data_IF_186948724772
#
_entry.id   IF_186948724772
#
_cell.length_a   1.000
_cell.length_b   1.000
_cell.length_c   1.000
_cell.angle_alpha   90.00
_cell.angle_beta   90.00
_cell.angle_gamma   90.00
#
_symmetry.space_group_name_H-M   'P 1'
#
loop_
_entity.id
_entity.type
_entity.pdbx_description
1 polymer ?
#
# COMPACT_ATOMS: atom_id res chain seq x y z
N UNK A 1 -14.72 84.54 17.13
CA UNK A 1 -13.05 84.42 17.11
C UNK A 1 -12.13 83.45 16.99
N UNK A 2 -11.37 84.04 15.78
CA UNK A 2 -10.15 83.12 15.67
C UNK A 2 -10.03 81.54 16.40
N UNK A 3 -9.47 80.66 15.48
CA UNK A 3 -8.93 80.47 13.67
C UNK A 3 -8.43 79.23 14.44
N UNK A 4 -8.79 78.25 13.60
CA UNK A 4 -8.18 78.08 11.78
C UNK A 4 -6.98 77.60 12.16
N UNK A 5 -6.14 76.08 11.72
CA UNK A 5 -5.59 75.77 10.44
C UNK A 5 -5.05 74.17 10.95
N UNK A 6 -5.06 73.74 10.14
CA UNK A 6 -4.21 73.31 8.51
C UNK A 6 -3.11 71.66 9.26
N UNK A 7 -2.88 70.54 8.61
CA UNK A 7 -2.96 69.98 7.65
C UNK A 7 -2.23 69.01 7.56
N UNK A 8 -1.90 67.79 6.76
CA UNK A 8 -1.31 66.91 6.45
C UNK A 8 -0.29 66.63 5.19
N UNK A 9 0.87 66.35 5.39
CA UNK A 9 2.03 66.24 4.19
C UNK A 9 2.98 64.57 4.74
N UNK A 10 3.47 64.15 4.17
CA UNK A 10 3.57 63.72 2.59
C UNK A 10 3.79 62.30 1.89
N UNK A 11 3.47 62.05 0.87
CA UNK A 11 4.02 61.09 -0.03
C UNK A 11 5.44 61.64 -0.42
N UNK A 12 6.85 61.00 -0.51
CA UNK A 12 7.97 60.72 -1.20
C UNK A 12 8.32 60.06 -2.24
N UNK A 13 8.25 59.65 -3.41
CA UNK A 13 9.25 58.88 -4.41
C UNK A 13 10.51 59.09 -4.25
N UNK A 14 11.14 57.45 -4.64
CA UNK A 14 12.06 57.81 -6.06
C UNK A 14 12.69 56.47 -5.48
N UNK A 15 12.73 55.14 -6.38
CA UNK A 15 13.51 55.57 -7.53
C UNK A 15 15.19 54.76 -8.07
N UNK A 16 15.55 53.32 -8.51
CA UNK A 16 16.25 53.45 -9.28
C UNK A 16 16.75 51.78 -9.15
N UNK A 17 16.31 50.59 -10.06
CA UNK A 17 17.36 50.52 -11.44
C UNK A 17 18.42 50.01 -11.77
N UNK A 18 18.77 48.78 -11.63
CA UNK A 18 20.35 48.51 -12.67
C UNK A 18 20.23 46.83 -12.26
N UNK A 19 19.29 46.12 -13.12
CA UNK A 19 20.00 45.24 -14.18
C UNK A 19 21.80 44.71 -14.31
N UNK A 20 21.81 43.45 -15.09
CA UNK A 20 23.66 42.81 -14.72
C UNK A 20 23.09 41.73 -14.78
N UNK A 21 22.73 40.79 -15.63
CA UNK A 21 22.76 40.12 -17.01
C UNK A 21 23.92 38.90 -16.47
N UNK A 22 23.00 37.70 -17.38
CA UNK A 22 23.29 36.84 -18.97
C UNK A 22 24.00 35.65 -18.24
N UNK A 23 23.53 34.75 -18.00
CA UNK A 23 23.36 33.46 -19.29
C UNK A 23 25.07 32.21 -19.13
N UNK A 24 24.73 31.31 -19.77
CA UNK A 24 25.45 30.40 -19.43
C UNK A 24 26.70 29.25 -20.47
N UNK A 25 27.72 28.68 -19.54
CA UNK A 25 28.38 27.75 -20.96
C UNK A 25 28.77 26.44 -20.36
N UNK A 26 27.98 25.57 -20.81
CA UNK A 26 28.96 24.41 -21.24
C UNK A 26 29.96 24.28 -22.20
N UNK A 27 30.78 23.52 -22.72
CA UNK A 27 30.90 22.01 -22.58
C UNK A 27 32.18 20.97 -22.43
N UNK A 28 32.38 19.80 -22.23
CA UNK A 28 33.18 18.87 -22.50
C UNK A 28 34.33 18.13 -22.28
N UNK A 29 34.66 16.91 -22.18
CA UNK A 29 35.50 15.92 -22.41
C UNK A 29 36.33 15.14 -21.62
N UNK A 30 36.32 13.77 -21.93
CA UNK A 30 37.46 13.14 -21.92
C UNK A 30 36.94 11.60 -21.01
N UNK A 31 36.98 10.95 -21.37
CA UNK A 31 37.57 9.70 -21.99
C UNK A 31 37.79 8.22 -20.54
N UNK A 32 37.36 6.97 -19.96
CA UNK A 32 37.88 6.03 -20.99
C UNK A 32 38.93 5.41 -19.88
N UNK A 33 38.92 4.11 -20.17
CA UNK A 33 39.54 2.97 -19.70
C UNK A 33 38.95 2.27 -18.08
N UNK A 34 39.46 1.42 -17.06
CA UNK A 34 39.28 -0.06 -17.61
C UNK A 34 38.95 -1.08 -16.86
N UNK A 35 38.40 -2.14 -17.02
CA UNK A 35 38.55 -3.57 -16.44
C UNK A 35 39.75 -4.11 -14.86
N UNK A 36 38.92 -4.47 -14.04
CA UNK A 36 38.92 -5.95 -13.72
C UNK A 36 38.66 -6.10 -12.46
N UNK A 37 38.07 -7.67 -11.88
CA UNK A 37 38.01 -8.57 -11.02
C UNK A 37 37.70 -8.86 -10.04
N UNK A 38 37.08 -9.97 -9.66
CA UNK A 38 37.16 -10.49 -8.03
C UNK A 38 35.60 -10.93 -8.06
N UNK A 39 35.01 -12.05 -8.04
CA UNK A 39 35.17 -13.37 -7.82
C UNK A 39 34.29 -13.81 -6.05
N UNK A 40 33.63 -14.49 -6.20
CA UNK A 40 33.10 -15.19 -4.88
C UNK A 40 32.24 -14.58 -3.85
N UNK A 41 31.32 -15.06 -3.57
CA UNK A 41 30.82 -16.06 -2.19
C UNK A 41 29.12 -16.58 -2.90
N UNK A 42 28.67 -17.38 -2.45
CA UNK A 42 27.91 -18.38 -2.11
C UNK A 42 28.18 -19.45 -0.82
N UNK A 43 27.81 -19.45 0.36
CA UNK A 43 27.19 -20.55 0.19
C UNK A 43 25.74 -20.41 1.45
N UNK A 44 24.95 -21.44 2.25
CA UNK A 44 24.29 -22.61 1.39
C UNK A 44 22.58 -22.65 1.70
N UNK A 45 22.37 -23.61 1.35
CA UNK A 45 21.31 -24.27 1.75
C UNK A 45 21.32 -25.25 2.81
N UNK A 46 19.63 -25.73 2.89
CA UNK A 46 20.13 -27.18 3.54
C UNK A 46 18.41 -27.06 4.75
N UNK A 47 17.11 -27.55 4.43
CA UNK A 47 16.41 -28.33 5.54
C UNK A 47 15.07 -28.03 4.91
N UNK A 48 14.51 -28.91 4.42
CA UNK A 48 13.19 -29.76 4.63
C UNK A 48 13.48 -31.08 4.63
N UNK A 49 12.74 -31.83 5.27
CA UNK A 49 11.43 -32.28 5.53
C UNK A 49 10.96 -32.50 6.91
N UNK A 50 9.69 -32.96 7.71
CA UNK A 50 8.26 -33.98 6.99
C UNK A 50 7.48 -33.49 7.91
N UNK A 51 6.04 -34.51 7.54
CA UNK A 51 5.39 -34.39 8.10
C UNK A 51 5.08 -35.77 8.99
N UNK A 52 4.44 -35.61 10.13
CA UNK A 52 3.86 -37.43 11.20
C UNK A 52 3.03 -37.26 12.24
N UNK A 53 2.07 -37.92 11.94
CA UNK A 53 0.51 -38.07 12.82
C UNK A 53 1.04 -37.99 14.13
N UNK A 54 0.10 -38.49 14.70
CA UNK A 54 -0.75 -39.64 16.17
C UNK A 54 -0.23 -39.43 17.88
N UNK A 55 -1.24 -39.35 18.27
CA UNK A 55 -1.87 -39.64 19.32
C UNK A 55 -1.59 -40.10 20.77
N UNK A 56 -2.57 -39.57 21.53
CA UNK A 56 -2.65 -40.07 22.77
C UNK A 56 -2.29 -40.14 24.48
N UNK A 57 -3.06 -39.69 25.16
CA UNK A 57 -3.29 -39.89 26.31
C UNK A 57 -2.45 -40.24 27.83
N UNK A 58 -3.08 -39.22 28.63
CA UNK A 58 -3.28 -39.42 30.19
C UNK A 58 -2.62 -39.04 30.88
N UNK A 59 -3.31 -38.36 32.54
CA UNK A 59 -3.80 -38.31 33.65
C UNK A 59 -2.18 -37.83 34.51
N UNK A 60 -2.19 -37.76 35.26
CA UNK A 60 -3.24 -37.21 36.59
C UNK A 60 -2.45 -36.69 38.08
N UNK A 61 -3.33 -35.27 38.45
CA UNK A 61 -3.64 -35.13 40.06
C UNK A 61 -4.24 -34.03 40.33
N UNK A 62 -5.01 -34.03 41.10
CA UNK A 62 -5.97 -34.36 41.89
C UNK A 62 -5.45 -33.67 43.24
N UNK A 63 -6.34 -32.53 43.77
CA UNK A 63 -6.36 -32.35 45.78
C UNK A 63 -7.50 -31.27 45.27
N UNK A 64 -8.54 -31.13 45.45
CA UNK A 64 -9.38 -31.83 47.28
C UNK A 64 -10.27 -30.86 47.60
N UNK A 65 -11.35 -31.25 47.28
CA UNK A 65 -12.21 -30.56 47.73
C UNK A 65 -13.22 -30.94 49.16
N UNK A 66 -13.16 -30.52 50.46
CA UNK A 66 -13.99 -30.78 51.60
C UNK A 66 -15.27 -29.65 51.58
N UNK A 67 -16.66 -30.73 51.67
CA UNK A 67 -17.63 -30.28 52.90
C UNK A 67 -17.72 -31.29 53.72
N UNK A 68 -18.56 -31.13 54.78
CA UNK A 68 -19.41 -31.97 55.61
C UNK A 68 -20.29 -31.73 55.69
N UNK A 69 -21.53 -32.51 54.99
CA UNK A 69 -22.51 -33.86 55.31
C UNK A 69 -23.53 -33.20 56.31
N UNK A 70 -24.88 -32.33 55.74
CA UNK A 70 -26.30 -33.52 56.43
C UNK A 70 -26.85 -33.49 58.08
N UNK A 71 -27.77 -32.81 58.47
CA UNK A 71 -28.19 -33.64 59.53
C UNK A 71 -29.78 -33.16 59.13
N UNK A 72 -31.00 -34.55 58.82
CA UNK A 72 -32.17 -34.02 58.57
C UNK A 72 -33.27 -34.81 59.60
N UNK A 73 -33.80 -33.84 60.34
CA UNK A 73 -35.10 -34.71 60.56
C UNK A 73 -36.60 -33.78 60.48
N UNK A 74 -37.12 -34.42 59.86
CA UNK A 74 -38.66 -33.86 59.93
C UNK A 74 -39.20 -34.06 61.05
N UNK A 75 -40.30 -33.56 61.62
CA UNK A 75 -41.40 -33.47 62.29
C UNK A 75 -42.87 -32.78 61.80
N UNK A 76 -44.16 -32.70 61.18
CA UNK A 76 -45.28 -32.13 60.89
C UNK A 76 -45.82 -31.88 62.02
N UNK A 77 -46.65 -30.57 62.08
CA UNK A 77 -47.43 -30.75 63.25
C UNK A 77 -48.25 -29.22 63.13
N UNK A 78 -49.15 -28.84 61.82
CA UNK A 78 -50.46 -27.93 61.84
C UNK A 78 -50.71 -26.58 62.28
N UNK A 79 -50.68 -25.67 61.57
CA UNK A 79 -51.54 -24.51 61.51
C UNK A 79 -51.97 -24.16 62.67
N UNK A 80 -52.07 -22.23 62.91
CA UNK A 80 -52.79 -21.71 61.42
C UNK A 80 -51.83 -20.16 61.80
N UNK A 81 -52.48 -19.47 60.44
CA UNK A 81 -51.74 -17.86 60.08
C UNK A 81 -52.23 -16.84 61.34
N UNK A 82 -51.60 -15.75 61.15
CA UNK A 82 -52.16 -14.57 60.61
C UNK A 82 -50.90 -13.18 60.31
N UNK A 83 -50.97 -12.90 58.72
CA UNK A 83 -51.08 -11.96 57.93
C UNK A 83 -50.09 -10.97 58.83
N UNK A 84 -49.79 -10.46 57.70
CA UNK A 84 -48.97 -8.73 57.72
C UNK A 84 -48.09 -8.24 58.50
N UNK A 85 -47.09 -8.28 58.51
CA UNK A 85 -46.49 -7.25 58.49
C UNK A 85 -44.92 -7.26 58.01
N UNK A 86 -44.99 -7.87 56.50
CA UNK A 86 -43.80 -6.76 55.72
C UNK A 86 -44.60 -4.91 55.73
N UNK A 87 -44.19 -4.34 57.09
CA UNK A 87 -44.40 -3.03 56.60
C UNK A 87 -42.90 -3.33 56.25
N UNK A 88 -42.59 -2.65 54.69
CA UNK A 88 -42.21 -1.80 53.84
C UNK A 88 -41.63 -0.64 54.91
N UNK A 89 -40.76 -0.48 55.68
CA UNK A 89 -39.48 0.71 56.08
C UNK A 89 -39.74 1.11 54.71
N UNK A 90 -40.79 2.47 54.26
CA UNK A 90 -40.60 3.08 53.46
C UNK A 90 -39.17 4.29 54.20
N UNK A 91 -38.05 3.83 53.48
CA UNK A 91 -37.64 4.67 54.08
C UNK A 91 -37.40 5.88 53.61
N UNK A 92 -38.08 7.05 54.45
CA UNK A 92 -37.77 8.40 54.07
C UNK A 92 -37.66 8.85 52.82
N UNK A 93 -38.36 9.06 52.22
CA UNK A 93 -38.63 9.91 50.64
C UNK A 93 -38.82 10.98 51.65
N UNK A 94 -37.80 11.47 51.93
CA UNK A 94 -37.21 12.89 51.80
C UNK A 94 -37.48 13.66 50.69
N UNK A 95 -38.60 14.62 50.60
CA UNK A 95 -40.04 14.94 49.63
C UNK A 95 -38.40 16.10 48.97
N UNK A 96 -37.62 15.75 48.24
CA UNK A 96 -36.34 16.54 47.59
C UNK A 96 -37.22 17.56 46.69
N UNK A 97 -37.25 18.98 47.01
CA UNK A 97 -37.56 19.92 46.09
C UNK A 97 -36.96 19.87 44.69
N UNK A 98 -37.53 19.53 43.53
CA UNK A 98 -37.29 19.46 42.63
C UNK A 98 -36.67 21.39 41.41
N UNK A 99 -35.85 21.61 43.05
CA UNK A 99 -35.33 22.62 42.15
C UNK A 99 -33.33 22.54 42.42
N UNK A 100 -32.48 23.16 41.40
CA UNK A 100 -31.27 23.28 41.38
C UNK A 100 -30.22 23.59 42.45
N UNK A 101 -30.96 24.90 42.85
CA UNK A 101 -30.72 24.98 44.42
C UNK A 101 -30.83 24.46 45.65
N UNK A 102 -31.80 23.38 45.45
CA UNK A 102 -31.85 22.14 46.62
C UNK A 102 -30.96 21.05 46.27
N UNK A 103 -30.33 20.84 45.39
CA UNK A 103 -29.81 19.53 44.43
C UNK A 103 -28.25 19.85 44.82
N UNK A 104 -27.96 21.36 44.91
CA UNK A 104 -26.47 21.92 44.98
C UNK A 104 -26.19 22.72 46.33
N UNK A 105 -27.50 22.58 46.87
CA UNK A 105 -27.74 23.06 48.52
C UNK A 105 -26.15 22.43 49.40
N UNK A 106 -26.07 22.62 50.26
CA UNK A 106 -25.30 22.26 52.12
C UNK A 106 -25.63 20.95 51.17
N UNK A 107 -27.03 20.53 51.78
CA UNK A 107 -26.99 18.68 51.84
C UNK A 107 -26.77 18.57 50.62
N UNK A 108 -26.43 16.80 51.14
CA UNK A 108 -25.87 16.16 50.21
C UNK A 108 -27.35 15.49 49.56
N UNK A 109 -27.98 15.84 48.23
CA UNK A 109 -29.09 15.13 47.68
C UNK A 109 -28.59 14.04 46.45
N UNK A 110 -29.09 12.57 46.79
CA UNK A 110 -29.08 11.61 45.98
C UNK A 110 -29.33 12.52 44.42
N UNK A 111 -28.54 11.54 43.53
CA UNK A 111 -29.07 12.19 42.10
C UNK A 111 -30.51 11.72 41.44
N UNK A 112 -30.60 10.31 41.86
CA UNK A 112 -31.50 9.49 41.92
C UNK A 112 -32.86 9.64 42.02
N UNK A 113 -32.77 10.33 43.59
CA UNK A 113 -33.42 11.01 43.88
C UNK A 113 -34.23 12.23 43.82
N UNK A 114 -33.34 13.30 43.04
CA UNK A 114 -33.75 14.26 42.37
C UNK A 114 -34.47 14.29 40.89
N UNK A 115 -33.78 13.14 40.51
CA UNK A 115 -34.29 13.27 38.85
C UNK A 115 -35.93 12.77 38.99
N UNK A 116 -36.26 11.78 40.52
CA UNK A 116 -37.57 11.25 40.57
C UNK A 116 -38.41 12.66 40.61
N UNK A 117 -37.85 13.27 41.45
CA UNK A 117 -38.61 14.37 42.00
C UNK A 117 -39.15 15.52 40.70
N UNK A 118 -37.91 15.50 40.06
CA UNK A 118 -37.76 16.59 38.72
C UNK A 118 -39.29 15.49 37.85
N UNK A 119 -39.07 14.49 37.89
CA UNK A 119 -40.00 13.13 36.80
C UNK A 119 -41.29 13.71 37.32
N UNK A 120 -41.62 13.65 38.72
CA UNK A 120 -42.91 13.84 39.62
C UNK A 120 -43.70 15.27 39.50
N UNK A 121 -42.71 16.14 39.23
CA UNK A 121 -43.34 17.47 38.96
C UNK A 121 -43.41 18.52 37.69
N UNK A 122 -42.90 17.43 36.55
CA UNK A 122 -43.16 17.46 35.59
C UNK A 122 -42.45 18.69 35.11
N UNK A 123 -41.35 18.94 35.41
CA UNK A 123 -40.25 20.48 35.28
C UNK A 123 -39.92 20.06 33.74
N UNK A 124 -40.20 21.13 33.01
CA UNK A 124 -39.87 21.28 31.52
C UNK A 124 -38.10 22.44 31.57
N UNK A 125 -38.60 23.62 32.00
CA UNK A 125 -37.27 24.58 32.60
C UNK A 125 -37.18 25.12 34.22
N UNK A 126 -36.03 25.15 34.29
CA UNK A 126 -35.58 25.77 35.58
C UNK A 126 -35.94 27.36 36.00
N UNK A 127 -36.36 27.90 37.01
CA UNK A 127 -36.34 28.81 37.20
C UNK A 127 -35.57 30.07 37.01
N UNK A 128 -35.32 30.74 36.49
CA UNK A 128 -34.26 31.88 36.61
C UNK A 128 -33.33 32.64 37.71
N UNK A 129 -34.16 32.57 38.50
CA UNK A 129 -33.56 32.78 40.26
C UNK A 129 -33.22 31.51 40.60
N UNK A 130 -33.54 30.31 40.35
CA UNK A 130 -33.01 29.23 41.02
C UNK A 130 -31.88 28.90 40.42
N UNK A 131 -31.80 28.57 39.52
CA UNK A 131 -30.43 28.87 38.73
C UNK A 131 -29.29 29.39 38.99
N UNK A 132 -29.60 31.08 39.33
CA UNK A 132 -28.47 32.03 39.54
C UNK A 132 -27.85 31.90 40.88
N UNK A 133 -29.11 31.49 42.25
CA UNK A 133 -28.93 30.48 43.46
C UNK A 133 -27.94 29.34 43.38
N UNK A 134 -28.84 28.35 42.30
CA UNK A 134 -27.58 26.99 42.50
C UNK A 134 -26.35 27.48 41.75
N UNK A 135 -26.04 28.48 40.83
CA UNK A 135 -24.47 28.88 40.45
C UNK A 135 -23.99 29.29 41.96
N UNK A 136 -24.22 30.32 42.37
CA UNK A 136 -23.25 30.59 43.46
C UNK A 136 -23.38 29.21 44.38
N UNK A 137 -24.29 28.66 44.52
CA UNK A 137 -23.97 27.33 45.64
C UNK A 137 -23.51 26.37 44.78
N UNK A 138 -22.79 26.24 43.77
CA UNK A 138 -22.14 25.23 43.24
C UNK A 138 -20.72 25.44 43.73
N UNK A 139 -20.47 26.83 43.58
CA UNK A 139 -19.30 27.68 44.05
C UNK A 139 -18.68 27.48 45.26
N UNK A 140 -19.57 27.39 46.31
CA UNK A 140 -19.19 26.97 47.44
C UNK A 140 -19.13 25.69 48.11
N UNK A 141 -20.43 24.71 47.40
CA UNK A 141 -20.82 23.15 47.69
C UNK A 141 -20.14 22.43 47.48
N UNK A 142 -19.55 22.39 45.46
CA UNK A 142 -19.27 21.88 44.54
C UNK A 142 -18.24 21.78 43.92
N UNK A 143 -17.60 22.48 44.88
CA UNK A 143 -15.88 23.09 44.20
C UNK A 143 -14.91 22.24 43.26
N UNK A 144 -15.08 20.89 43.78
CA UNK A 144 -14.46 19.77 42.69
C UNK A 144 -14.89 19.37 41.44
N UNK A 145 -17.01 19.85 41.66
CA UNK A 145 -17.74 19.90 40.14
C UNK A 145 -18.03 18.65 40.21
N UNK A 146 -17.58 17.31 41.23
CA UNK A 146 -18.17 16.37 41.56
C UNK A 146 -19.76 15.75 41.68
N UNK A 147 -20.79 16.53 41.83
CA UNK A 147 -22.02 16.84 42.31
C UNK A 147 -22.28 17.17 40.81
N UNK A 148 -21.96 18.25 40.15
CA UNK A 148 -22.51 18.87 38.45
C UNK A 148 -22.10 17.70 37.44
N UNK A 149 -20.76 16.72 37.93
CA UNK A 149 -20.73 15.55 36.80
C UNK A 149 -21.51 14.49 36.97
N UNK A 150 -22.07 13.98 38.27
CA UNK A 150 -22.89 13.35 38.43
C UNK A 150 -24.24 13.24 38.18
N UNK A 151 -24.97 15.18 37.91
CA UNK A 151 -25.95 15.18 37.63
C UNK A 151 -26.22 15.27 36.31
N UNK A 152 -24.83 15.43 35.36
CA UNK A 152 -24.61 15.41 33.93
C UNK A 152 -24.43 13.77 32.99
N UNK A 153 -24.02 13.07 33.73
CA UNK A 153 -23.87 11.55 33.70
C UNK A 153 -25.29 10.91 33.82
N UNK A 154 -25.71 10.76 34.75
CA UNK A 154 -27.09 10.59 35.00
C UNK A 154 -28.26 11.10 34.47
N UNK A 155 -28.39 12.73 33.85
CA UNK A 155 -29.61 13.01 33.66
C UNK A 155 -29.70 14.32 33.08
N UNK A 156 -28.41 14.24 31.93
CA UNK A 156 -28.53 15.21 31.21
C UNK A 156 -29.46 14.32 29.64
N UNK A 157 -30.03 13.25 30.09
CA UNK A 157 -31.50 13.71 28.46
C UNK A 157 -32.57 13.69 29.07
N UNK A 158 -32.78 14.28 30.88
CA UNK A 158 -33.55 15.24 31.35
C UNK A 158 -33.80 16.50 30.30
N UNK A 159 -34.93 16.77 29.41
CA UNK A 159 -34.88 18.40 28.99
C UNK A 159 -34.68 19.22 30.12
N UNK A 160 -34.81 19.73 31.25
CA UNK A 160 -34.43 20.86 31.90
C UNK A 160 -32.98 20.75 32.44
N UNK A 161 -32.51 19.57 32.79
CA UNK A 161 -31.07 19.23 33.26
C UNK A 161 -30.57 19.52 31.65
N UNK A 162 -30.65 19.13 30.42
CA UNK A 162 -29.85 19.17 29.72
C UNK A 162 -29.76 20.93 28.61
N UNK A 163 -30.72 21.44 29.27
CA UNK A 163 -31.28 23.09 28.74
C UNK A 163 -30.50 23.77 29.91
N UNK A 164 -30.06 23.96 30.99
CA UNK A 164 -29.31 24.54 31.55
C UNK A 164 -27.80 24.37 31.62
N UNK A 165 -27.30 22.60 31.74
CA UNK A 165 -26.64 21.82 32.36
C UNK A 165 -25.13 22.41 30.95
N UNK A 166 -25.56 22.16 29.64
CA UNK A 166 -24.82 22.28 28.82
C UNK A 166 -24.38 23.63 28.34
N UNK A 167 -25.14 24.67 28.48
CA UNK A 167 -24.85 26.54 28.72
C UNK A 167 -23.50 26.33 29.85
N UNK A 168 -24.18 25.95 30.87
CA UNK A 168 -23.29 25.84 32.17
C UNK A 168 -21.94 25.45 32.14
N UNK A 169 -21.54 24.11 32.14
CA UNK A 169 -20.92 23.54 31.27
C UNK A 169 -19.81 24.26 30.11
N UNK A 170 -20.08 24.90 28.95
CA UNK A 170 -19.76 25.77 28.13
C UNK A 170 -18.76 27.05 28.91
N UNK A 171 -19.85 27.79 29.68
CA UNK A 171 -19.06 28.57 30.00
C UNK A 171 -18.41 28.01 31.12
N UNK A 172 -18.06 27.38 32.13
CA UNK A 172 -17.28 26.61 33.10
C UNK A 172 -16.17 26.50 31.97
N UNK A 173 -16.01 25.98 30.57
CA UNK A 173 -15.12 25.69 29.59
C UNK A 173 -14.38 26.89 28.99
N UNK A 174 -15.06 27.71 28.70
CA UNK A 174 -14.53 29.51 28.31
C UNK A 174 -14.04 30.28 29.68
N UNK A 175 -14.22 29.96 30.81
CA UNK A 175 -13.82 30.72 32.13
C UNK A 175 -12.00 29.85 32.19
N UNK A 176 -11.80 28.34 31.88
CA UNK A 176 -11.06 27.56 31.80
C UNK A 176 -9.75 27.89 30.97
N UNK A 177 -10.28 28.50 29.25
CA UNK A 177 -9.72 28.23 28.68
C UNK A 177 -8.92 29.42 28.49
N UNK A 178 -9.87 30.62 28.79
CA UNK A 178 -9.79 32.51 28.95
C UNK A 178 -10.37 32.55 27.62
N UNK A 179 -11.04 34.22 27.66
CA UNK A 179 -11.74 34.46 26.46
C UNK A 179 -11.03 34.69 24.70
N UNK A 180 -9.66 34.55 25.21
CA UNK A 180 -9.30 34.33 23.72
C UNK A 180 -9.31 33.39 22.80
N UNK A 181 -10.09 32.28 23.40
CA UNK A 181 -10.58 31.03 22.54
C UNK A 181 -12.17 31.09 22.34
N UNK A 182 -12.79 31.23 21.17
CA UNK A 182 -13.75 31.24 20.62
C UNK A 182 -14.21 30.25 20.36
N UNK A 183 -15.05 29.04 21.52
CA UNK A 183 -15.53 27.92 21.75
C UNK A 183 -16.17 27.33 20.71
N UNK A 184 -16.84 28.44 19.70
CA UNK A 184 -17.87 28.47 18.80
C UNK A 184 -17.43 28.27 17.62
N UNK A 185 -16.05 28.58 17.02
CA UNK A 185 -15.19 28.91 15.98
C UNK A 185 -13.99 27.45 15.66
N UNK A 186 -13.29 27.25 17.18
CA UNK A 186 -12.93 26.35 17.14
C UNK A 186 -12.90 24.60 17.13
N UNK A 187 -11.92 23.89 16.57
CA UNK A 187 -12.20 22.82 16.26
C UNK A 187 -12.47 21.91 18.05
N UNK A 188 -13.07 21.01 17.93
CA UNK A 188 -13.52 20.39 19.23
C UNK A 188 -12.13 19.96 19.85
N UNK A 189 -10.92 19.35 18.75
CA UNK A 189 -9.31 18.89 19.27
C UNK A 189 -8.52 20.33 19.70
N UNK A 190 -8.83 21.66 19.07
CA UNK A 190 -8.03 22.53 19.62
C UNK A 190 -8.55 23.10 20.90
N UNK A 191 -10.12 23.18 21.38
CA UNK A 191 -10.39 23.45 22.76
C UNK A 191 -9.79 22.47 23.43
N UNK A 192 -10.35 21.05 23.36
CA UNK A 192 -9.24 20.13 24.19
C UNK A 192 -8.09 20.74 24.46
N UNK A 193 -7.55 20.73 23.33
CA UNK A 193 -5.72 21.21 23.42
C UNK A 193 -5.57 22.17 24.63
N UNK A 194 -6.13 23.51 24.16
CA UNK A 194 -6.46 24.49 25.05
C UNK A 194 -6.80 23.96 26.69
N UNK A 195 -7.68 23.01 26.86
CA UNK A 195 -8.17 22.73 28.11
C UNK A 195 -7.67 22.13 28.85
N UNK A 196 -6.51 21.08 27.67
CA UNK A 196 -5.14 20.33 28.68
C UNK A 196 -4.20 20.65 29.37
N UNK A 197 -3.88 22.32 28.25
CA UNK A 197 -2.91 23.16 28.55
C UNK A 197 -3.18 23.94 29.84
N UNK A 198 -4.31 24.55 30.15
CA UNK A 198 -4.52 25.11 31.06
C UNK A 198 -5.05 24.14 32.57
N UNK A 199 -5.19 22.82 32.69
CA UNK A 199 -5.31 22.18 33.47
C UNK A 199 -4.11 21.38 33.76
N UNK A 200 -2.91 20.78 32.94
CA UNK A 200 -1.93 20.34 32.81
C UNK A 200 -1.18 20.63 34.47
N UNK A 201 -1.06 22.01 34.96
CA UNK A 201 -0.03 22.41 36.29
C UNK A 201 -0.99 21.62 37.54
N UNK A 202 -2.31 21.62 37.16
CA UNK A 202 -3.19 20.89 38.61
C UNK A 202 -2.96 19.41 38.98
N UNK A 203 -2.96 18.92 37.59
CA UNK A 203 -2.32 17.23 37.10
C UNK A 203 -1.64 17.35 38.27
N UNK A 204 0.06 17.85 37.83
CA UNK A 204 1.34 17.25 38.58
C UNK A 204 1.41 18.03 39.55
N UNK A 205 0.47 18.88 40.51
CA UNK A 205 0.89 19.33 41.85
C UNK A 205 -0.03 18.43 42.92
N UNK A 206 0.48 18.73 44.33
CA UNK A 206 0.47 17.75 45.16
C UNK A 206 -0.64 18.00 45.81
N UNK A 207 -1.33 18.89 45.20
CA UNK A 207 -2.76 19.57 45.70
C UNK A 207 -3.92 18.39 45.47
N UNK A 208 -4.39 17.67 46.01
CA UNK A 208 -5.40 16.63 45.47
C UNK A 208 -6.87 16.54 45.23
N UNK A 209 -7.00 17.78 45.91
CA UNK A 209 -8.11 18.52 45.78
C UNK A 209 -8.17 19.60 44.26
N UNK A 210 -7.18 19.94 43.99
CA UNK A 210 -7.22 20.86 42.65
C UNK A 210 -7.07 19.70 41.41
N UNK A 211 -6.37 18.19 41.93
CA UNK A 211 -6.49 17.92 41.07
C UNK A 211 -7.56 16.72 40.56
N UNK A 212 -8.45 16.54 41.48
CA UNK A 212 -9.79 16.12 41.57
C UNK A 212 -10.68 17.45 40.76
N UNK A 213 -10.19 18.73 40.98
CA UNK A 213 -11.06 19.73 40.17
C UNK A 213 -11.17 19.46 38.79
N UNK A 214 -9.78 19.82 38.56
CA UNK A 214 -9.60 19.53 37.00
C UNK A 214 -9.90 18.10 36.17
N UNK A 215 -9.83 17.32 37.02
CA UNK A 215 -9.97 15.58 36.69
C UNK A 215 -11.45 15.97 36.14
N UNK A 216 -12.37 16.53 37.12
CA UNK A 216 -13.63 16.82 36.91
C UNK A 216 -13.98 17.68 35.80
N UNK A 217 -13.74 18.92 35.69
CA UNK A 217 -13.21 19.69 34.42
C UNK A 217 -12.90 18.95 33.36
N UNK A 218 -12.21 18.08 33.39
CA UNK A 218 -11.60 17.77 32.07
C UNK A 218 -12.70 16.38 31.47
N UNK A 219 -13.41 16.11 32.04
CA UNK A 219 -14.54 14.93 32.43
C UNK A 219 -15.78 15.82 31.23
N UNK A 220 -16.06 16.96 32.31
CA UNK A 220 -17.36 17.93 31.88
C UNK A 220 -16.75 18.26 30.41
N UNK A 221 -15.81 18.92 29.82
CA UNK A 221 -15.19 19.35 28.84
C UNK A 221 -15.38 18.05 27.95
N UNK A 222 -14.92 16.87 28.12
CA UNK A 222 -14.81 15.74 27.39
C UNK A 222 -16.47 15.47 26.53
N UNK A 223 -17.31 15.14 27.88
CA UNK A 223 -18.78 14.84 27.98
C UNK A 223 -19.33 15.70 27.09
N UNK A 224 -18.91 17.70 27.15
CA UNK A 224 -19.42 19.01 26.35
C UNK A 224 -19.21 18.60 24.88
N UNK A 225 -17.65 18.43 24.83
CA UNK A 225 -17.37 17.71 23.42
C UNK A 225 -17.57 17.10 22.59
N UNK A 226 -18.01 15.84 23.13
CA UNK A 226 -18.48 14.83 22.55
C UNK A 226 -19.98 14.84 22.11
N UNK A 227 -20.48 15.41 22.77
CA UNK A 227 -22.34 15.39 23.22
C UNK A 227 -23.05 16.66 22.23
N UNK A 228 -21.95 17.80 22.54
CA UNK A 228 -22.77 19.37 22.03
C UNK A 228 -21.87 19.14 20.55
N UNK A 229 -20.54 19.11 20.87
CA UNK A 229 -19.81 19.61 19.15
C UNK A 229 -19.10 18.62 18.25
N UNK A 230 -19.84 17.00 18.70
CA UNK A 230 -20.17 16.18 17.93
C UNK A 230 -18.22 15.94 18.11
N UNK A 231 -17.27 15.86 18.70
CA UNK A 231 -16.03 15.91 18.72
C UNK A 231 -15.88 14.22 18.32
N UNK A 232 -14.84 13.64 17.56
CA UNK A 232 -14.33 12.73 17.37
C UNK A 232 -13.50 11.95 18.33
N UNK A 233 -14.13 10.59 18.90
CA UNK A 233 -13.80 10.39 20.20
C UNK A 233 -12.37 9.55 20.07
N UNK A 234 -12.09 9.21 18.80
CA UNK A 234 -10.40 8.79 18.48
C UNK A 234 -9.69 9.66 18.78
N UNK A 235 -9.94 11.50 18.25
CA UNK A 235 -8.83 12.45 18.36
C UNK A 235 -9.01 12.79 20.13
N UNK A 236 -10.15 12.59 20.29
CA UNK A 236 -10.43 13.35 22.32
C UNK A 236 -9.44 12.39 22.72
N UNK A 237 -9.74 11.10 22.32
CA UNK A 237 -8.39 9.82 23.18
C UNK A 237 -7.39 10.48 22.94
N UNK A 238 -6.65 10.16 21.57
CA UNK A 238 -5.57 10.64 21.00
C UNK A 238 -4.54 11.74 22.01
N UNK A 239 -5.39 13.14 22.21
CA UNK A 239 -4.96 13.83 22.77
C UNK A 239 -4.98 13.99 24.18
N UNK A 240 -5.98 13.39 24.89
CA UNK A 240 -5.66 12.68 26.49
C UNK A 240 -4.73 11.65 26.81
N UNK A 241 -4.74 10.71 25.67
CA UNK A 241 -3.26 9.89 25.99
C UNK A 241 -2.21 10.14 26.72
N UNK A 242 -1.80 11.61 25.50
CA UNK A 242 -0.34 12.54 25.77
C UNK A 242 -0.19 12.36 27.50
N UNK A 243 -1.41 12.53 28.06
CA UNK A 243 -1.14 12.76 29.40
C UNK A 243 -1.30 11.47 30.32
N UNK A 244 -1.41 10.54 30.06
CA UNK A 244 -1.78 9.06 30.69
C UNK A 244 -1.70 7.56 30.42
N UNK A 245 -0.91 7.13 28.93
CA UNK A 245 -0.72 6.08 28.31
C UNK A 245 -0.63 4.77 29.22
N UNK A 246 -1.04 3.52 28.23
CA UNK A 246 -1.09 2.38 28.80
C UNK A 246 -2.28 1.35 28.10
N UNK A 247 -1.96 0.46 26.97
CA UNK A 247 -2.37 -0.91 26.57
C UNK A 247 -3.76 -1.00 26.21
N UNK A 248 -4.58 -2.27 25.30
CA UNK A 248 -5.58 -2.53 24.75
C UNK A 248 -6.82 -2.90 25.07
N UNK A 249 -8.12 -2.89 24.20
CA UNK A 249 -8.92 -3.67 24.18
C UNK A 249 -10.11 -2.53 23.81
N UNK A 250 -11.51 -2.98 23.10
CA UNK A 250 -12.65 -2.15 22.84
C UNK A 250 -12.94 -1.26 23.67
N UNK A 251 -12.53 -0.28 22.98
CA UNK A 251 -12.18 1.05 23.55
C UNK A 251 -13.15 1.89 23.04
N UNK A 252 -14.30 2.53 22.04
CA UNK A 252 -14.79 3.20 22.35
C UNK A 252 -15.96 3.34 22.82
N UNK A 253 -16.59 1.73 23.48
CA UNK A 253 -17.22 1.64 24.27
C UNK A 253 -16.63 1.89 25.85
N UNK A 254 -15.53 1.74 26.13
CA UNK A 254 -14.78 2.25 27.45
C UNK A 254 -14.59 3.38 27.56
N UNK A 255 -14.24 4.38 26.65
CA UNK A 255 -14.45 5.69 27.22
C UNK A 255 -15.67 6.73 27.41
N UNK A 256 -16.76 6.60 26.67
CA UNK A 256 -17.72 6.12 26.80
C UNK A 256 -18.76 6.02 28.37
N UNK A 257 -17.63 5.19 28.93
CA UNK A 257 -18.11 4.09 30.20
C UNK A 257 -17.69 5.28 30.92
N UNK A 258 -16.13 5.26 31.14
CA UNK A 258 -14.74 5.65 31.72
C UNK A 258 -15.37 7.47 32.16
N UNK A 259 -16.26 8.16 31.01
CA UNK A 259 -16.78 9.12 31.55
C UNK A 259 -18.40 8.83 31.74
N UNK A 260 -19.08 7.57 32.00
CA UNK A 260 -19.83 7.64 32.71
C UNK A 260 -19.75 7.33 34.21
N UNK A 261 -18.86 6.44 34.16
CA UNK A 261 -18.55 5.75 35.63
C UNK A 261 -17.70 6.71 36.93
N UNK A 262 -16.95 7.71 36.08
CA UNK A 262 -16.16 8.81 36.72
C UNK A 262 -15.01 7.90 37.41
N UNK A 263 -14.93 7.32 37.27
CA UNK A 263 -13.28 6.48 37.60
C UNK A 263 -11.89 7.00 37.16
N UNK A 264 -10.72 6.97 37.75
CA UNK A 264 -9.74 8.22 36.74
C UNK A 264 -9.15 6.88 36.10
N UNK A 265 -8.61 5.82 36.48
CA UNK A 265 -8.21 4.55 36.46
C UNK A 265 -8.13 3.84 35.41
N UNK A 266 -9.80 4.16 35.56
CA UNK A 266 -10.97 3.58 34.13
C UNK A 266 -10.38 3.96 32.65
N UNK A 267 -10.90 5.59 33.19
CA UNK A 267 -10.41 6.51 31.88
C UNK A 267 -8.81 6.77 31.58
N UNK A 268 -8.08 6.69 32.23
CA UNK A 268 -6.92 6.78 31.67
C UNK A 268 -5.99 5.04 31.38
N UNK A 269 -6.43 3.91 31.60
CA UNK A 269 -6.52 2.84 30.88
C UNK A 269 -7.27 2.77 29.75
N UNK A 270 -8.30 3.06 29.56
CA UNK A 270 -8.93 3.70 28.17
C UNK A 270 -8.40 4.24 27.18
N UNK A 271 -8.24 5.39 27.39
CA UNK A 271 -7.69 6.26 26.63
C UNK A 271 -6.32 5.69 25.71
N UNK A 272 -5.62 5.00 26.50
CA UNK A 272 -4.72 4.81 26.53
C UNK A 272 -4.77 3.15 25.59
N UNK A 273 -5.80 2.39 25.88
CA UNK A 273 -6.15 1.36 24.43
C UNK A 273 -6.38 2.03 23.04
N UNK A 274 -7.19 2.76 23.16
CA UNK A 274 -7.54 3.99 21.88
C UNK A 274 -6.30 4.26 20.83
N UNK A 275 -5.51 4.83 21.55
CA UNK A 275 -4.19 5.12 20.61
C UNK A 275 -3.63 4.11 20.37
N UNK A 276 -3.90 2.92 21.10
CA UNK A 276 -2.37 1.73 20.69
C UNK A 276 -3.20 1.32 19.25
N UNK A 277 -4.04 1.03 19.66
CA UNK A 277 -5.03 0.63 17.70
C UNK A 277 -5.22 1.37 17.20
N UNK A 278 -5.15 2.50 17.18
CA UNK A 278 -4.85 3.62 16.21
C UNK A 278 -3.41 3.70 15.30
N UNK A 279 -2.68 3.46 16.37
CA UNK A 279 -1.23 3.35 16.07
C UNK A 279 -1.20 2.23 15.12
N UNK A 280 -1.66 0.88 15.35
CA UNK A 280 -1.57 -0.59 14.51
C UNK A 280 -2.54 -0.13 13.33
N UNK A 281 -3.44 0.57 13.77
CA UNK A 281 -3.88 0.75 12.59
C UNK A 281 -3.47 1.87 10.96
N UNK A 282 -2.80 2.75 11.83
CA UNK A 282 -1.75 3.53 11.09
C UNK A 282 -0.42 2.47 10.24
N UNK A 283 -0.43 2.19 11.81
CA UNK A 283 0.87 1.05 10.77
C UNK A 283 -0.06 -0.57 9.74
N UNK A 284 -0.52 -0.63 9.76
CA UNK A 284 -1.34 -1.88 9.00
C UNK A 284 -1.72 -0.97 7.34
N UNK A 285 -1.83 0.55 7.48
CA UNK A 285 -2.39 1.10 6.51
C UNK A 285 -1.12 1.43 5.68
N UNK A 286 0.03 1.66 6.47
CA UNK A 286 1.15 2.27 5.90
C UNK A 286 1.66 0.69 4.93
N UNK A 287 2.23 -0.67 5.90
CA UNK A 287 2.51 -1.52 5.23
C UNK A 287 1.29 -1.99 4.08
N UNK A 288 0.09 -2.16 4.51
CA UNK A 288 -0.54 -2.21 2.76
C UNK A 288 -0.03 -1.18 1.62
N UNK A 289 0.19 0.21 2.04
CA UNK A 289 0.46 1.38 0.94
C UNK A 289 1.75 0.66 0.47
N UNK A 290 2.53 0.00 1.42
CA UNK A 290 4.17 0.11 0.69
C UNK A 290 4.24 -1.43 -0.26
N UNK A 291 2.88 -2.72 0.21
CA UNK A 291 2.88 -3.53 -0.60
C UNK A 291 2.45 -3.20 -1.72
N UNK A 292 0.86 -2.29 -1.90
CA UNK A 292 0.59 -1.47 -3.16
C UNK A 292 1.81 -0.81 -3.90
N UNK A 293 2.71 -0.47 -3.73
CA UNK A 293 3.61 0.24 -4.56
C UNK A 293 4.61 -0.94 -4.96
N UNK A 294 4.81 -2.29 -4.13
CA UNK A 294 5.77 -2.95 -4.35
C UNK A 294 5.13 -4.28 -5.76
N UNK A 295 3.44 -4.29 -5.28
CA UNK A 295 2.76 -4.76 -6.71
C UNK A 295 2.96 -4.08 -7.32
N UNK A 296 2.99 -3.21 -7.78
CA UNK A 296 3.10 -2.27 -8.68
C UNK A 296 4.31 -1.47 -9.74
N UNK A 297 4.99 -2.05 -9.09
CA UNK A 297 6.84 -2.14 -9.25
C UNK A 297 7.12 -3.60 -10.03
N UNK A 298 6.28 -4.56 -9.34
CA UNK A 298 6.38 -5.74 -10.19
C UNK A 298 5.84 -6.02 -11.30
N UNK A 299 4.59 -5.35 -11.34
CA UNK A 299 3.33 -5.45 -12.74
C UNK A 299 4.58 -4.93 -13.60
N UNK A 300 5.06 -3.64 -13.45
CA UNK A 300 5.57 -3.14 -14.30
C UNK A 300 6.88 -3.64 -14.89
N UNK A 301 8.00 -4.25 -14.16
CA UNK A 301 8.91 -5.14 -14.23
C UNK A 301 8.57 -6.55 -15.29
N UNK A 302 7.31 -6.84 -14.95
CA UNK A 302 6.62 -8.11 -15.67
C UNK A 302 6.56 -7.80 -17.25
N UNK A 303 5.62 -6.55 -17.05
CA UNK A 303 5.29 -6.24 -18.63
C UNK A 303 6.22 -5.81 -18.86
N UNK A 304 7.36 -5.22 -18.79
CA UNK A 304 8.82 -4.87 -19.45
C UNK A 304 9.59 -6.32 -19.71
N UNK A 305 9.99 -6.99 -18.73
CA UNK A 305 10.19 -8.55 -19.28
C UNK A 305 9.32 -9.57 -20.97
N UNK A 306 7.58 -9.16 -20.36
CA UNK A 306 6.71 -9.88 -21.42
C UNK A 306 6.87 -8.79 -22.98
N UNK A 307 7.50 -7.41 -22.67
CA UNK A 307 7.86 -6.77 -23.76
C UNK A 307 9.28 -7.04 -24.65
N UNK A 308 9.98 -7.86 -23.60
CA UNK A 308 11.50 -8.02 -23.64
C UNK A 308 11.45 -9.37 -24.81
N UNK A 309 10.68 -10.39 -24.35
CA UNK A 309 10.15 -11.75 -24.87
C UNK A 309 9.63 -11.38 -25.71
N UNK A 310 8.23 -10.76 -26.47
CA UNK A 310 8.03 -9.91 -27.75
C UNK A 310 9.03 -9.97 -28.83
N UNK A 311 9.65 -8.82 -28.62
CA UNK A 311 11.16 -8.29 -29.12
C UNK A 311 12.07 -9.34 -29.60
N UNK A 312 12.46 -10.24 -28.67
CA UNK A 312 13.26 -11.49 -28.64
C UNK A 312 12.90 -12.50 -29.84
N UNK A 313 11.56 -12.74 -29.17
CA UNK A 313 10.76 -13.73 -30.13
C UNK A 313 10.88 -13.07 -31.37
N UNK A 314 10.02 -12.04 -32.26
CA UNK A 314 10.22 -11.45 -33.01
C UNK A 314 11.73 -11.38 -34.09
N UNK A 315 12.79 -11.32 -33.01
CA UNK A 315 14.13 -11.08 -33.46
C UNK A 315 14.81 -12.42 -33.80
N UNK A 316 13.74 -13.82 -33.42
CA UNK A 316 14.08 -15.43 -33.64
C UNK A 316 13.24 -15.47 -34.96
N UNK A 317 12.57 -14.90 -35.18
CA UNK A 317 12.11 -14.78 -36.28
C UNK A 317 11.77 -14.37 -37.22
N UNK A 318 12.69 -13.56 -37.17
CA UNK A 318 13.46 -13.06 -38.47
C UNK A 318 15.01 -13.44 -38.79
N UNK A 319 15.68 -14.10 -37.62
CA UNK A 319 16.79 -14.66 -38.00
C UNK A 319 16.37 -15.99 -38.83
N UNK A 320 15.74 -16.61 -38.37
CA UNK A 320 14.92 -18.17 -38.77
C UNK A 320 14.88 -17.99 -40.32
N UNK A 321 14.02 -16.93 -40.99
CA UNK A 321 13.64 -16.36 -42.40
C UNK A 321 15.05 -16.13 -43.07
N UNK A 322 15.89 -15.23 -42.44
CA UNK A 322 16.90 -14.93 -43.22
C UNK A 322 17.87 -16.51 -43.17
N UNK A 323 17.83 -17.50 -42.60
CA UNK A 323 18.35 -18.87 -42.44
C UNK A 323 17.85 -19.59 -43.85
N UNK A 324 16.65 -19.75 -43.30
CA UNK A 324 15.76 -20.48 -44.59
C UNK A 324 16.54 -19.80 -45.76
N UNK A 325 16.26 -18.61 -46.51
CA UNK A 325 16.86 -17.65 -47.22
C UNK A 325 18.10 -18.06 -48.01
N UNK A 326 19.13 -17.79 -46.75
CA UNK A 326 20.20 -18.41 -47.25
C UNK A 326 20.54 -19.83 -47.42
N UNK A 327 19.82 -20.85 -47.18
CA UNK A 327 19.63 -22.41 -47.23
C UNK A 327 18.96 -22.76 -48.24
N UNK A 328 17.92 -21.72 -48.99
CA UNK A 328 17.95 -21.81 -50.13
C UNK A 328 18.78 -21.51 -51.28
N UNK A 329 19.59 -20.56 -51.12
CA UNK A 329 20.22 -19.66 -52.14
C UNK A 329 21.56 -20.33 -52.29
N UNK A 330 21.66 -21.33 -51.41
CA UNK A 330 22.84 -22.46 -51.12
C UNK A 330 22.72 -23.34 -51.96
N UNK A 331 21.37 -23.58 -51.78
CA UNK A 331 20.76 -25.23 -52.22
C UNK A 331 20.46 -25.10 -53.74
N UNK A 332 20.45 -23.42 -54.28
CA UNK A 332 19.84 -23.37 -55.96
C UNK A 332 21.27 -23.29 -56.28
N UNK A 333 22.63 -22.64 -55.79
CA UNK A 333 24.06 -22.49 -56.36
C UNK A 333 24.43 -23.90 -56.15
N UNK A 334 24.33 -24.92 -55.40
CA UNK A 334 24.77 -26.65 -55.26
C UNK A 334 24.24 -26.82 -56.76
N UNK A 335 23.11 -26.49 -57.17
CA UNK A 335 22.39 -27.34 -58.12
C UNK A 335 22.68 -26.69 -59.92
N UNK A 336 23.12 -25.50 -59.31
CA UNK A 336 23.62 -24.53 -60.51
C UNK A 336 25.02 -25.06 -60.82
N UNK A 337 25.72 -25.59 -59.62
CA UNK A 337 27.24 -26.06 -59.94
C UNK A 337 27.47 -27.60 -60.34
N UNK A 338 26.11 -28.48 -59.41
CA UNK A 338 26.49 -29.41 -60.64
C UNK A 338 25.85 -29.79 -61.55
N UNK A 339 24.86 -28.69 -62.60
CA UNK A 339 24.27 -28.68 -63.97
C UNK A 339 25.76 -28.79 -64.72
N UNK A 340 26.14 -27.17 -63.98
CA UNK A 340 27.50 -27.01 -64.85
C UNK A 340 28.95 -28.07 -65.16
N UNK A 341 28.68 -29.00 -63.49
CA UNK A 341 29.72 -29.99 -64.06
C UNK A 341 29.23 -30.87 -64.69
N UNK A 342 27.96 -31.21 -65.14
CA UNK A 342 27.71 -32.13 -65.75
C UNK A 342 27.84 -31.89 -67.54
N UNK A 343 27.64 -30.58 -67.83
CA UNK A 343 27.27 -30.03 -68.78
C UNK A 343 28.72 -29.93 -69.33
N UNK A 344 29.60 -29.08 -68.96
CA UNK A 344 31.16 -29.44 -68.88
C UNK A 344 31.74 -31.25 -68.94
N UNK A 345 31.06 -31.92 -67.78
CA UNK A 345 31.42 -33.50 -68.55
C UNK A 345 31.01 -33.97 -69.98
N UNK A 346 29.55 -33.41 -70.53
CA UNK A 346 29.17 -34.11 -71.21
C UNK A 346 30.11 -33.07 -72.64
N UNK A 347 30.16 -32.06 -72.23
CA UNK A 347 31.10 -31.43 -73.70
C UNK A 347 32.39 -31.69 -73.81
N UNK A 348 33.15 -32.47 -72.38
CA UNK A 348 34.34 -32.42 -72.87
C UNK A 348 34.25 -33.96 -73.37
N UNK A 349 33.34 -34.78 -72.85
CA UNK A 349 33.21 -35.95 -73.35
C UNK A 349 32.55 -36.10 -75.14
N UNK A 350 31.37 -34.98 -75.71
CA UNK A 350 31.26 -34.32 -76.95
C UNK A 350 32.36 -34.29 -77.60
N UNK A 351 33.57 -33.36 -77.28
CA UNK A 351 34.31 -32.93 -78.17
C UNK A 351 35.62 -34.68 -78.14
N UNK A 352 35.40 -35.50 -77.51
CA UNK A 352 36.35 -36.70 -77.03
C UNK A 352 36.04 -37.20 -78.35
N UNK A 353 34.74 -37.76 -77.94
CA UNK A 353 34.07 -38.73 -79.14
C UNK A 353 33.96 -38.02 -80.63
N UNK A 354 34.03 -36.53 -80.91
CA UNK A 354 34.36 -36.06 -82.49
C UNK A 354 35.67 -35.94 -82.10
N UNK A 355 36.94 -35.67 -81.76
CA UNK A 355 38.20 -36.16 -82.13
C UNK A 355 38.51 -37.67 -82.12
N UNK A 356 37.40 -38.65 -81.81
CA UNK A 356 37.60 -39.78 -82.10
C UNK A 356 37.12 -40.29 -83.53
N UNK A 357 35.95 -39.72 -83.66
CA UNK A 357 35.58 -39.73 -85.36
C UNK A 357 36.38 -38.84 -86.08
N UNK A 358 36.99 -37.83 -85.86
CA UNK A 358 37.75 -37.33 -86.85
C UNK A 358 39.05 -38.23 -87.14
N UNK A 359 39.73 -38.29 -86.30
CA UNK A 359 40.71 -39.37 -85.84
C UNK A 359 40.82 -40.62 -86.66
N UNK A 360 39.17 -41.27 -86.97
CA UNK A 360 38.79 -42.46 -87.42
C UNK A 360 38.81 -42.51 -88.94
N UNK A 361 38.50 -41.08 -89.49
CA UNK A 361 38.21 -40.73 -90.83
C UNK A 361 40.03 -40.76 -90.98
N UNK A 362 40.57 -40.15 -90.38
CA UNK A 362 42.04 -39.99 -91.00
C UNK A 362 42.39 -41.20 -91.34
N UNK A 363 42.38 -41.94 -90.02
CA UNK A 363 42.96 -43.47 -90.05
C UNK A 363 42.60 -44.30 -91.46
N UNK A 364 41.19 -44.41 -91.60
CA UNK A 364 40.57 -44.83 -93.34
C UNK A 364 41.43 -43.89 -94.29
N UNK A 365 41.46 -43.02 -94.51
CA UNK A 365 42.37 -42.05 -95.62
C UNK A 365 43.51 -42.28 -95.34
N UNK A 366 44.30 -42.62 -94.46
CA UNK A 366 45.88 -43.29 -94.56
C UNK A 366 45.84 -44.38 -94.61
N UNK A 367 44.90 -45.83 -94.85
CA UNK A 367 44.94 -47.31 -94.86
C UNK A 367 44.30 -47.19 -96.52
N UNK A 368 43.47 -46.60 -97.00
CA UNK A 368 43.16 -46.63 -98.22
C UNK A 368 44.54 -45.84 -99.15
N UNK A 369 44.98 -44.66 -98.85
CA UNK A 369 45.90 -44.12 -99.80
C UNK A 369 47.67 -45.74 -99.73
N UNK A 370 47.72 -45.60 -98.82
CA UNK A 370 48.42 -47.12 -98.40
C UNK A 370 48.07 -48.12 -99.17
N UNK A 371 46.93 -48.48 -99.46
CA UNK A 371 46.71 -49.59 -99.99
C UNK A 371 46.38 -48.95 -101.94
N UNK A 372 46.20 -47.89 -102.29
CA UNK A 372 46.39 -46.95 -103.53
C UNK A 372 47.84 -46.97 -103.60
N UNK A 373 49.00 -46.93 -102.86
CA UNK A 373 50.54 -46.78 -103.26
C UNK A 373 50.58 -48.56 -103.42
N UNK A 374 50.42 -49.68 -102.55
CA UNK A 374 50.42 -50.84 -102.91
C UNK A 374 49.82 -51.27 -104.24
N UNK A 375 48.85 -50.81 -104.14
CA UNK A 375 48.67 -51.25 -105.83
C UNK A 375 49.15 -50.49 -106.85
N UNK A 376 49.49 -49.30 -106.94
CA UNK A 376 50.47 -48.60 -107.64
C UNK A 376 51.96 -49.20 -107.74
N UNK A 377 52.76 -50.02 -106.61
CA UNK A 377 53.38 -50.76 -106.83
C UNK A 377 53.68 -51.91 -107.48
N UNK A 378 52.22 -52.65 -106.97
CA UNK A 378 51.97 -54.06 -108.28
C UNK A 378 51.71 -54.13 -109.59
N UNK A 379 51.81 -53.09 -109.93
CA UNK A 379 51.29 -52.55 -111.66
C UNK A 379 52.92 -51.87 -111.87
N UNK A 380 53.69 -52.36 -111.82
CA UNK A 380 55.02 -51.81 -112.69
C UNK A 380 55.21 -52.22 -113.56
N UNK A 381 54.31 -52.08 -114.30
CA UNK A 381 54.60 -52.12 -115.95
C UNK A 381 53.78 -51.00 -116.59
N UNK A 382 54.48 -50.01 -116.46
CA UNK A 382 53.93 -48.71 -117.75
C UNK A 382 52.43 -48.21 -116.84
N UNK A 383 51.86 -48.00 -115.99
CA UNK A 383 50.04 -47.73 -115.18
C UNK A 383 50.55 -46.63 -114.37
N UNK A 384 51.81 -46.60 -113.85
CA UNK A 384 52.34 -45.81 -112.32
C UNK A 384 51.94 -44.52 -111.90
N UNK A 385 51.60 -43.44 -112.64
CA UNK A 385 51.75 -42.07 -112.28
C UNK A 385 50.36 -41.65 -112.19
N UNK A 386 49.00 -42.01 -112.37
CA UNK A 386 47.87 -42.26 -111.72
C UNK A 386 47.62 -42.85 -110.34
N UNK A 387 48.30 -44.05 -110.18
CA UNK A 387 47.96 -44.60 -108.99
C UNK A 387 48.50 -44.02 -107.71
N UNK A 388 49.71 -43.30 -108.27
CA UNK A 388 50.40 -42.34 -107.42
C UNK A 388 49.97 -41.01 -107.07
N UNK A 389 49.77 -40.72 -107.97
CA UNK A 389 49.08 -39.30 -107.41
C UNK A 389 47.84 -39.35 -106.97
N UNK A 390 46.84 -40.04 -107.21
CA UNK A 390 45.97 -40.59 -106.16
C UNK A 390 46.22 -40.97 -104.78
N UNK A 391 47.37 -41.54 -104.52
CA UNK A 391 47.65 -41.61 -103.42
C UNK A 391 48.39 -40.48 -102.85
N UNK A 392 48.87 -39.49 -103.39
CA UNK A 392 49.55 -38.27 -103.19
C UNK A 392 48.33 -37.34 -102.80
N UNK A 393 47.35 -37.03 -103.86
CA UNK A 393 45.79 -36.45 -103.43
C UNK A 393 45.53 -36.96 -101.64
N UNK A 394 45.33 -38.16 -101.70
CA UNK A 394 44.57 -38.63 -100.52
C UNK A 394 45.69 -38.13 -99.54
N UNK A 395 47.35 -38.41 -99.75
CA UNK A 395 47.73 -38.43 -98.82
C UNK A 395 47.77 -36.60 -97.85
N UNK A 396 47.45 -35.30 -98.97
CA UNK A 396 47.36 -34.86 -98.71
C UNK A 396 45.57 -34.05 -98.09
N UNK A 397 44.93 -34.86 -98.59
CA UNK A 397 43.76 -34.96 -98.12
C UNK A 397 43.77 -35.00 -96.45
N UNK A 398 44.74 -36.35 -96.29
CA UNK A 398 44.23 -36.44 -94.71
C UNK A 398 45.17 -35.52 -93.78
N UNK A 399 46.45 -34.89 -94.72
CA UNK A 399 47.21 -33.96 -93.53
C UNK A 399 46.22 -32.78 -93.41
N UNK A 400 45.76 -32.19 -94.38
CA UNK A 400 44.34 -31.39 -94.21
C UNK A 400 43.67 -31.50 -93.48
N UNK A 401 42.97 -32.81 -93.32
CA UNK A 401 42.16 -33.07 -92.27
C UNK A 401 42.76 -33.12 -91.07
N UNK A 402 43.66 -33.92 -90.39
CA UNK A 402 44.77 -33.75 -89.91
C UNK A 402 44.66 -32.13 -88.61
N UNK A 403 45.47 -31.06 -90.01
CA UNK A 403 45.31 -29.58 -90.01
C UNK A 403 44.30 -28.89 -89.29
N UNK A 404 42.92 -29.06 -90.11
CA UNK A 404 41.67 -28.98 -89.37
C UNK A 404 41.27 -29.60 -88.17
N UNK A 405 42.03 -30.74 -87.16
CA UNK A 405 41.58 -30.75 -86.44
C UNK A 405 42.12 -30.29 -84.93
N UNK A 406 43.01 -29.38 -85.49
CA UNK A 406 43.59 -28.37 -84.30
C UNK A 406 43.56 -27.18 -84.60
N UNK A 407 42.19 -26.53 -85.02
CA UNK A 407 42.06 -25.61 -85.09
C UNK A 407 40.37 -25.91 -84.27
#
# INVERSE_FOLDING_TARGET
>A
MSGNKIGPSGQDSRRRVSDGDKHPKDPLAGRETELNKGLTSFPPEVGLPTKGDSNDSARANQSVREEPSSGRSLSAGTDPKPADEYAERDADETTVEPRLRVYFGPDAVQVAAFVKALKKAKVRKFDPDDIAIAEVAIADNDKEGSRLWQLVVHASSLGPISTWGWPFIQNRVNTLVGAQVDLSQESPSRILGSIITAISGAFLGENRQYAKRAENDLRLSIAWLLERRNADVTDVAAQVHRLFVGAEGDVEGRVRKAVSTGSKAELQATIAALHLINDQIRAARHERDVERRERSDLKSALDGLREKVARDTELIRRLEGERAELEQQLYEERTRAESDRRHHAHSSSQRQAEVGTSLQRVKGLVVEAGEAVQIAMKRADEGSLRGLQAAERRIVSAIDAITGIGK
#
